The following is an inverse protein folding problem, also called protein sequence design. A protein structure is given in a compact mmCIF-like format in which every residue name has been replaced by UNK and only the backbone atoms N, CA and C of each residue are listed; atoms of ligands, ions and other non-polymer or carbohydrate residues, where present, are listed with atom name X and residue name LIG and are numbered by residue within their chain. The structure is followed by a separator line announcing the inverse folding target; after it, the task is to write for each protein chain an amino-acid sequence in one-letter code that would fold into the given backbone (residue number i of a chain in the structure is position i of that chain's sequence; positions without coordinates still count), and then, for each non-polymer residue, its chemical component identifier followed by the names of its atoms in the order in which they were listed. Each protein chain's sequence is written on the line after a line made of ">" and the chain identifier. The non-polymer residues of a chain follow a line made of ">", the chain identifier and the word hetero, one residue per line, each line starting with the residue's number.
data_IF_863304284753
#
_entry.id   IF_863304284753
#
_cell.length_a   1.000
_cell.length_b   1.000
_cell.length_c   1.000
_cell.angle_alpha   90.00
_cell.angle_beta   90.00
_cell.angle_gamma   90.00
#
_symmetry.space_group_name_H-M   'P 1'
#
loop_
_entity.id
_entity.type
_entity.pdbx_description
1 polymer ?
#
# COMPACT_ATOMS: atom_id res chain seq x y z
N UNK A 1 62.71 15.65 16.06
CA UNK A 1 61.94 14.72 15.67
C UNK A 1 60.59 15.21 15.22
N UNK A 2 59.62 16.63 14.99
CA UNK A 2 58.83 16.09 14.79
C UNK A 2 58.16 16.39 13.66
N UNK A 3 57.10 15.31 13.33
CA UNK A 3 56.85 15.38 12.06
C UNK A 3 55.40 16.34 11.35
N UNK A 4 55.67 17.26 11.38
CA UNK A 4 53.87 18.17 11.49
C UNK A 4 53.23 17.36 10.44
N UNK A 5 52.04 16.64 11.35
CA UNK A 5 50.93 16.65 10.67
C UNK A 5 50.47 17.63 9.83
N UNK A 6 50.36 17.53 8.51
CA UNK A 6 50.43 18.53 7.58
C UNK A 6 48.81 19.06 7.68
N UNK A 7 48.19 20.01 7.56
CA UNK A 7 46.61 20.63 7.38
C UNK A 7 45.88 20.16 6.51
N UNK A 8 46.78 19.03 5.67
CA UNK A 8 46.49 18.70 3.97
C UNK A 8 45.87 17.67 4.58
N UNK A 9 46.35 16.66 5.84
CA UNK A 9 46.24 15.20 5.95
C UNK A 9 44.79 15.30 6.56
N UNK A 10 44.35 16.34 7.25
CA UNK A 10 43.07 15.95 8.42
C UNK A 10 42.28 16.76 6.57
N UNK A 11 42.74 17.65 5.62
CA UNK A 11 41.32 17.66 4.73
C UNK A 11 41.32 16.82 4.28
N UNK A 12 41.96 15.89 4.13
CA UNK A 12 41.66 14.83 2.83
C UNK A 12 41.63 13.42 3.93
N UNK A 13 41.04 13.43 5.23
CA UNK A 13 40.64 12.62 5.76
C UNK A 13 39.20 13.02 5.94
N UNK A 14 38.81 14.18 6.51
CA UNK A 14 37.48 14.70 6.58
C UNK A 14 36.95 13.81 4.99
N UNK A 15 37.51 14.43 3.95
CA UNK A 15 36.56 14.05 1.92
C UNK A 15 36.82 12.63 2.36
N UNK A 16 37.73 12.12 2.53
CA UNK A 16 37.32 10.04 2.91
C UNK A 16 36.83 9.79 3.47
N UNK A 17 36.10 10.73 4.78
CA UNK A 17 35.37 10.20 5.76
C UNK A 17 33.80 10.61 5.24
N UNK A 18 33.78 11.52 4.47
CA UNK A 18 32.26 12.00 3.49
C UNK A 18 31.77 11.01 2.32
N UNK A 19 33.27 10.50 1.89
CA UNK A 19 33.11 9.80 0.62
C UNK A 19 32.81 7.84 1.25
N UNK A 20 33.76 7.64 2.42
CA UNK A 20 33.22 6.62 3.17
C UNK A 20 31.63 6.71 3.53
N UNK A 21 31.23 7.57 4.44
CA UNK A 21 29.71 7.75 4.61
C UNK A 21 29.04 7.22 3.08
N UNK A 22 28.85 7.95 2.20
CA UNK A 22 28.26 7.47 1.18
C UNK A 22 28.18 6.42 0.19
N UNK A 23 29.25 5.17 0.57
CA UNK A 23 29.96 4.36 0.59
C UNK A 23 28.77 3.18 1.52
N UNK A 24 28.99 3.63 2.98
CA UNK A 24 27.63 3.15 3.82
C UNK A 24 26.64 3.32 2.75
N UNK A 25 26.30 4.68 3.06
CA UNK A 25 24.65 4.49 2.41
C UNK A 25 24.49 4.03 1.07
N UNK A 26 25.50 3.88 0.51
CA UNK A 26 24.60 2.91 -1.14
C UNK A 26 24.72 1.63 -0.58
N UNK A 27 25.63 1.19 0.38
CA UNK A 27 25.53 -0.21 0.40
C UNK A 27 24.15 -0.77 1.63
N UNK A 28 23.52 0.19 2.54
CA UNK A 28 22.23 -0.34 2.90
C UNK A 28 21.25 0.64 2.05
N UNK A 29 21.60 1.01 0.87
CA UNK A 29 20.92 1.42 -0.24
C UNK A 29 20.38 0.15 -1.01
N UNK A 30 21.90 -0.47 -1.56
CA UNK A 30 21.70 -1.83 -1.99
C UNK A 30 20.79 -2.98 -1.49
N UNK A 31 21.21 -3.26 -0.12
CA UNK A 31 20.54 -4.12 0.74
C UNK A 31 19.11 -3.75 0.83
N UNK A 32 18.53 -2.85 0.90
CA UNK A 32 16.83 -2.42 0.89
C UNK A 32 16.72 -2.77 -0.21
N UNK A 33 17.27 -2.56 -1.38
CA UNK A 33 16.48 -2.63 -2.77
C UNK A 33 16.84 -3.86 -2.90
N UNK A 34 17.27 -4.48 -2.36
CA UNK A 34 17.54 -6.34 -2.21
C UNK A 34 16.54 -6.93 -2.00
N UNK A 35 16.15 -6.54 -0.23
CA UNK A 35 15.05 -7.54 0.30
C UNK A 35 13.68 -6.31 -0.15
N UNK A 36 13.42 -5.18 -0.45
CA UNK A 36 12.38 -4.69 -1.28
C UNK A 36 11.65 -5.61 -2.85
N UNK A 37 13.04 -5.86 -3.34
CA UNK A 37 13.04 -6.92 -4.21
C UNK A 37 11.88 -8.19 -4.01
N UNK A 38 12.79 -9.27 -3.13
CA UNK A 38 12.36 -9.87 -2.32
C UNK A 38 10.79 -10.16 -1.63
N UNK A 39 10.15 -8.65 -0.78
CA UNK A 39 9.48 -9.01 0.07
C UNK A 39 8.36 -8.51 -1.30
N UNK A 40 8.74 -7.08 -2.14
CA UNK A 40 7.79 -7.06 -3.40
C UNK A 40 6.90 -8.38 -4.17
N UNK A 41 7.47 -9.54 -3.75
CA UNK A 41 7.03 -10.82 -5.17
C UNK A 41 6.07 -11.27 -4.23
N UNK A 42 5.10 -10.60 -3.03
CA UNK A 42 3.81 -10.72 -2.69
C UNK A 42 2.86 -9.47 -2.86
N UNK A 43 3.71 -8.40 -3.73
CA UNK A 43 2.53 -8.00 -4.41
C UNK A 43 2.65 -7.22 -5.82
N UNK A 44 2.22 -8.43 -7.08
CA UNK A 44 1.92 -8.46 -8.49
C UNK A 44 0.76 -7.41 -8.32
N UNK A 45 0.19 -6.79 -8.48
CA UNK A 45 -1.21 -5.93 -8.77
C UNK A 45 -0.47 -4.36 -9.13
N UNK A 46 -0.11 -4.21 -10.29
CA UNK A 46 -0.65 -3.09 -10.52
C UNK A 46 0.14 -3.07 -12.06
N UNK A 47 -0.14 -3.69 -13.30
CA UNK A 47 -0.60 -3.68 -14.71
C UNK A 47 -1.87 -4.35 -14.76
N UNK A 48 -2.56 -3.84 -14.68
CA UNK A 48 -4.14 -3.95 -15.48
C UNK A 48 -4.16 -5.64 -15.85
N UNK A 49 -4.83 -6.59 -15.36
CA UNK A 49 -5.45 -7.53 -15.65
C UNK A 49 -7.08 -7.35 -15.82
N UNK A 50 -8.24 -7.41 -16.31
CA UNK A 50 -9.18 -7.89 -16.02
C UNK A 50 -9.45 -9.34 -14.91
N UNK A 51 -9.29 -8.51 -13.87
CA UNK A 51 -9.51 -10.23 -13.17
C UNK A 51 -11.01 -10.20 -12.94
N UNK A 52 -11.67 -10.96 -13.19
CA UNK A 52 -12.78 -11.87 -12.78
C UNK A 52 -12.51 -12.14 -11.45
N UNK A 53 -13.02 -11.38 -10.40
CA UNK A 53 -13.08 -12.25 -9.23
C UNK A 53 -14.80 -12.58 -9.15
N UNK A 54 -15.00 -13.25 -9.78
CA UNK A 54 -16.51 -13.77 -10.47
C UNK A 54 -16.92 -14.97 -9.28
N UNK A 55 -16.84 -14.80 -7.76
CA UNK A 55 -18.19 -14.93 -6.77
C UNK A 55 -18.78 -14.07 -6.39
N UNK A 56 -17.28 -13.53 -5.43
CA UNK A 56 -17.99 -12.59 -4.39
C UNK A 56 -18.92 -11.27 -4.70
N UNK A 57 -18.23 -10.87 -6.47
CA UNK A 57 -18.62 -9.79 -6.84
C UNK A 57 -20.85 -10.28 -7.48
N UNK A 58 -21.06 -11.64 -7.94
CA UNK A 58 -21.65 -11.75 -8.91
C UNK A 58 -23.34 -11.78 -7.73
N UNK A 59 -22.90 -11.94 -6.29
CA UNK A 59 -23.89 -12.00 -5.74
C UNK A 59 -24.09 -10.81 -5.13
N UNK A 60 -22.79 -9.70 -4.85
CA UNK A 60 -23.19 -8.39 -4.94
C UNK A 60 -24.05 -7.55 -6.10
N UNK A 61 -23.03 -7.90 -7.20
CA UNK A 61 -24.12 -7.05 -7.98
C UNK A 61 -25.53 -7.57 -8.62
N UNK A 62 -25.72 -8.65 -8.23
CA UNK A 62 -27.56 -9.27 -8.35
C UNK A 62 -28.10 -8.64 -7.32
N UNK A 63 -27.57 -8.37 -5.82
CA UNK A 63 -28.29 -7.20 -4.68
C UNK A 63 -28.71 -6.24 -5.34
N UNK A 64 -27.05 -5.45 -5.90
CA UNK A 64 -27.41 -4.21 -6.01
C UNK A 64 -28.31 -3.68 -6.96
N UNK A 65 -28.27 -4.66 -8.06
CA UNK A 65 -29.14 -4.56 -9.89
C UNK A 65 -30.56 -4.72 -9.19
N UNK A 66 -30.92 -5.98 -8.14
CA UNK A 66 -31.98 -6.07 -7.84
C UNK A 66 -32.60 -4.72 -7.14
N UNK A 67 -32.20 -4.31 -6.57
CA UNK A 67 -32.30 -2.69 -5.28
C UNK A 67 -32.13 -2.11 -6.21
N UNK A 68 -31.60 -1.55 -6.94
CA UNK A 68 -31.94 -0.26 -8.11
C UNK A 68 -33.08 -0.41 -9.11
N UNK A 69 -33.03 -1.76 -9.33
CA UNK A 69 -34.23 -1.64 -10.65
C UNK A 69 -35.51 -1.38 -9.69
N UNK A 70 -36.16 -1.89 -8.39
CA UNK A 70 -37.35 -1.93 -7.31
C UNK A 70 -37.05 -0.25 -7.28
N UNK A 71 -35.83 0.21 -7.33
CA UNK A 71 -35.88 1.67 -6.69
C UNK A 71 -36.03 2.90 -7.44
N UNK A 72 -35.56 2.38 -9.23
CA UNK A 72 -36.08 3.37 -10.23
C UNK A 72 -37.41 3.07 -11.05
N UNK A 73 -37.72 1.52 -10.68
CA UNK A 73 -39.31 0.87 -11.38
C UNK A 73 -38.86 0.43 -12.70
N UNK A 74 -37.38 -0.02 -13.19
CA UNK A 74 -37.09 -0.26 -14.04
C UNK A 74 -37.21 -1.80 -14.04
N UNK A 75 -36.81 -2.58 -15.20
CA UNK A 75 -36.24 -3.79 -15.25
C UNK A 75 -34.94 -4.29 -15.07
N UNK A 76 -34.37 -5.26 -14.52
CA UNK A 76 -32.60 -5.84 -14.43
C UNK A 76 -31.89 -5.76 -15.45
N UNK A 77 -32.40 -6.06 -16.73
CA UNK A 77 -31.68 -5.98 -17.77
C UNK A 77 -31.26 -4.52 -18.54
N UNK A 78 -31.74 -3.50 -17.95
CA UNK A 78 -31.76 -1.95 -18.05
C UNK A 78 -30.76 -1.79 -16.79
N UNK A 79 -30.23 -2.14 -15.95
CA UNK A 79 -29.31 -1.74 -14.97
C UNK A 79 -27.76 -2.56 -15.10
N UNK A 80 -27.26 -1.47 -15.81
CA UNK A 80 -25.53 -2.02 -15.98
C UNK A 80 -24.42 -1.75 -14.65
N UNK A 81 -24.06 -2.51 -14.09
CA UNK A 81 -23.04 -1.65 -12.93
C UNK A 81 -21.79 -2.34 -13.48
N UNK A 82 -21.34 -0.96 -13.97
CA UNK A 82 -19.79 -0.69 -14.51
C UNK A 82 -18.59 -0.96 -13.54
N UNK A 83 -18.59 -0.14 -12.14
CA UNK A 83 -17.59 -0.12 -11.61
C UNK A 83 -18.27 -0.60 -9.46
N UNK A 84 -17.61 -0.96 -9.23
CA UNK A 84 -17.73 -1.26 -7.62
C UNK A 84 -16.54 -1.15 -6.51
N UNK A 85 -16.29 0.14 -6.20
CA UNK A 85 -15.12 0.60 -5.34
C UNK A 85 -15.44 1.05 -4.36
N UNK A 86 -14.87 -0.81 -3.35
CA UNK A 86 -15.09 -0.28 -1.71
C UNK A 86 -14.47 0.93 -1.11
N UNK A 87 -14.92 2.08 -0.85
CA UNK A 87 -13.75 3.07 -0.35
C UNK A 87 -13.53 2.49 2.03
N UNK A 88 -11.95 2.47 1.82
CA UNK A 88 -11.65 1.97 3.24
C UNK A 88 -12.09 3.33 4.24
N UNK A 89 -12.76 2.65 5.24
CA UNK A 89 -13.14 3.58 6.80
C UNK A 89 -12.27 4.54 6.69
N UNK A 90 -12.40 5.58 6.75
CA UNK A 90 -11.48 6.98 7.42
C UNK A 90 -11.70 6.79 9.00
N UNK A 91 -12.29 5.98 9.41
CA UNK A 91 -12.69 5.78 10.54
C UNK A 91 -11.51 5.10 11.44
N UNK A 92 -10.79 5.56 13.02
CA UNK A 92 -9.40 4.64 13.07
C UNK A 92 -10.09 3.31 13.20
N UNK A 93 -8.75 2.74 13.38
CA UNK A 93 -8.86 1.09 13.85
C UNK A 93 -10.17 0.98 15.16
N UNK A 94 -9.85 1.92 16.30
CA UNK A 94 -10.42 1.91 17.37
C UNK A 94 -11.74 2.81 17.72
N UNK A 95 -12.19 3.27 16.49
CA UNK A 95 -13.43 4.02 16.30
C UNK A 95 -13.89 2.99 15.70
N UNK A 96 -14.05 2.15 14.90
CA UNK A 96 -14.21 0.52 14.21
C UNK A 96 -14.66 -0.46 15.23
N UNK A 97 -13.42 -0.71 16.40
CA UNK A 97 -14.01 -1.64 17.31
C UNK A 97 -14.81 -1.30 18.11
N UNK A 98 -14.93 -0.03 18.35
CA UNK A 98 -16.25 0.56 19.35
C UNK A 98 -17.33 0.54 18.86
N UNK A 99 -17.43 0.69 17.39
CA UNK A 99 -19.17 0.84 17.36
C UNK A 99 -19.20 -1.01 16.90
N UNK A 100 -18.20 -2.14 17.00
CA UNK A 100 -18.52 -2.94 16.63
C UNK A 100 -19.07 -4.14 18.44
N UNK A 101 -18.31 -3.61 19.16
CA UNK A 101 -18.64 -4.07 20.65
C UNK A 101 -20.06 -3.55 20.74
N UNK A 102 -20.12 -2.20 20.15
CA UNK A 102 -21.79 -1.72 20.78
C UNK A 102 -23.06 -2.72 20.14
N UNK A 103 -22.75 -3.10 19.10
CA UNK A 103 -23.78 -3.98 17.94
C UNK A 103 -23.73 -5.43 18.32
N UNK A 104 -22.20 -5.83 18.70
CA UNK A 104 -22.34 -7.70 19.43
C UNK A 104 -22.74 -7.35 20.86
N UNK A 105 -22.30 -6.19 21.63
CA UNK A 105 -22.90 -6.52 22.76
C UNK A 105 -24.60 -6.42 23.36
N UNK A 106 -25.06 -5.72 22.06
CA UNK A 106 -26.45 -6.25 22.28
C UNK A 106 -27.01 -7.13 21.23
N UNK A 107 -26.66 -8.05 21.01
CA UNK A 107 -27.35 -9.79 21.24
C UNK A 107 -26.67 -10.41 22.20
#
# INVERSE_FOLDING_TARGET
>A
MGKDISIVDSLIISLVSMVAVFVVLAIIYYLVDLLKIVASKKNEKTEEPIVKEDLEDEELVAVIAAALAVSLGVSIPEVNIKSIKRISSTASRWAEVGRREQTTGKL
#
